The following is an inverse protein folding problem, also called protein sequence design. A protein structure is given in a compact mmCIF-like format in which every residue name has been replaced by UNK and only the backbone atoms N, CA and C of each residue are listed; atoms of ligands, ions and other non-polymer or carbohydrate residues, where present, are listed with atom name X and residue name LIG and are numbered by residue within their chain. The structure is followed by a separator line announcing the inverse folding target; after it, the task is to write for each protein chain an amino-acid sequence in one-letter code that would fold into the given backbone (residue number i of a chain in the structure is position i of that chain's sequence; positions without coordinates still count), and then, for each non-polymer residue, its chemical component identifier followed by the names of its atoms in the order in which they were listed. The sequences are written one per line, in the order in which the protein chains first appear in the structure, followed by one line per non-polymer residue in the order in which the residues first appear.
data_IF_356963132042
#
_entry.id   IF_356963132042
#
_cell.length_a   1.000
_cell.length_b   1.000
_cell.length_c   1.000
_cell.angle_alpha   90.00
_cell.angle_beta   90.00
_cell.angle_gamma   90.00
#
_symmetry.space_group_name_H-M   'P 1'
#
loop_
_entity.id
_entity.type
_entity.pdbx_description
1 polymer ?
#
# COMPACT_ATOMS: atom_id res chain seq x y z
N UNK A 1 7.83 -2.04 -11.64
CA UNK A 1 8.42 -3.02 -10.21
C UNK A 1 9.86 -1.88 -10.16
N UNK A 2 9.81 -1.23 -8.29
CA UNK A 2 10.71 -0.50 -8.16
C UNK A 2 11.77 -1.65 -7.95
N UNK A 3 13.20 -0.89 -8.58
CA UNK A 3 14.93 -1.21 -8.33
C UNK A 3 14.93 -0.39 -6.92
N UNK A 4 14.67 -1.28 -5.95
CA UNK A 4 15.53 -0.64 -4.96
C UNK A 4 16.87 -0.37 -4.96
N UNK A 5 16.97 1.25 -4.37
CA UNK A 5 18.51 1.57 -4.66
C UNK A 5 19.17 0.88 -3.32
N UNK A 6 18.74 0.16 -2.64
CA UNK A 6 19.33 -0.84 -1.48
C UNK A 6 19.30 -2.29 -1.64
N UNK A 7 20.78 -2.47 -1.92
CA UNK A 7 20.85 -4.38 -2.01
C UNK A 7 20.36 -4.98 -1.41
N UNK A 8 19.81 -5.70 -1.59
CA UNK A 8 19.02 -6.84 -0.92
C UNK A 8 19.83 -8.01 -0.57
N UNK A 9 19.64 -7.87 1.40
CA UNK A 9 20.44 -9.02 1.99
C UNK A 9 19.55 -10.63 1.97
N UNK A 10 20.28 -11.31 2.25
CA UNK A 10 20.07 -12.35 2.43
C UNK A 10 19.27 -12.82 4.15
N UNK A 11 18.11 -13.27 4.33
CA UNK A 11 17.69 -13.54 5.72
C UNK A 11 18.71 -13.41 6.81
N UNK A 12 19.48 -14.55 6.41
CA UNK A 12 20.67 -14.95 7.43
C UNK A 12 21.93 -13.74 7.37
N UNK A 13 22.05 -12.74 6.58
CA UNK A 13 22.95 -11.75 6.82
C UNK A 13 21.94 -10.74 7.49
N UNK A 14 20.68 -10.23 6.79
CA UNK A 14 19.80 -9.45 8.01
C UNK A 14 19.60 -9.86 9.38
N UNK A 15 19.48 -11.08 10.03
CA UNK A 15 19.36 -11.16 11.00
C UNK A 15 20.53 -11.50 12.02
N UNK A 16 21.85 -11.83 11.43
CA UNK A 16 23.29 -11.50 11.84
C UNK A 16 23.32 -9.92 12.76
N UNK A 17 23.23 -9.31 11.17
CA UNK A 17 23.49 -7.26 11.50
C UNK A 17 22.40 -7.10 12.70
N UNK A 18 20.95 -8.11 12.60
CA UNK A 18 20.37 -7.34 13.91
C UNK A 18 21.11 -7.74 15.35
N UNK A 19 21.35 -9.38 15.00
CA UNK A 19 22.06 -9.59 16.48
C UNK A 19 23.43 -9.23 16.62
N UNK A 20 24.28 -8.49 16.22
CA UNK A 20 25.48 -7.54 16.53
C UNK A 20 25.00 -5.98 16.91
N UNK A 21 24.62 -5.57 15.72
CA UNK A 21 24.70 -4.19 15.90
C UNK A 21 23.41 -3.83 16.65
N UNK A 22 22.22 -4.57 16.84
CA UNK A 22 21.19 -3.36 16.94
C UNK A 22 20.11 -4.09 18.63
N UNK A 23 20.37 -5.38 18.56
CA UNK A 23 19.57 -6.09 19.54
C UNK A 23 20.41 -5.98 21.05
N UNK A 24 20.32 -6.66 21.78
CA UNK A 24 20.81 -6.53 22.76
C UNK A 24 20.30 -7.36 24.30
N UNK A 25 21.37 -8.38 24.67
CA UNK A 25 21.23 -9.15 25.77
C UNK A 25 20.74 -10.32 24.98
N UNK A 26 18.81 -10.81 25.82
CA UNK A 26 18.38 -11.45 25.39
C UNK A 26 17.54 -11.51 23.84
N UNK A 27 17.50 -10.48 23.30
CA UNK A 27 16.70 -10.41 22.07
C UNK A 27 17.69 -10.65 20.87
N UNK A 28 18.93 -10.54 21.35
CA UNK A 28 19.67 -10.90 20.23
C UNK A 28 19.84 -12.61 20.25
N UNK A 29 19.89 -13.04 21.35
CA UNK A 29 19.97 -14.58 21.61
C UNK A 29 18.80 -15.55 21.36
N UNK A 30 17.62 -14.65 21.39
CA UNK A 30 16.34 -15.33 20.88
C UNK A 30 15.70 -14.99 19.91
N UNK A 31 16.41 -14.22 18.83
CA UNK A 31 15.84 -13.40 17.86
C UNK A 31 16.47 -14.46 16.09
N UNK A 32 15.67 -15.17 15.52
CA UNK A 32 16.09 -15.99 15.00
C UNK A 32 15.27 -15.62 13.34
N UNK A 33 15.95 -16.88 12.60
CA UNK A 33 15.19 -16.77 10.80
C UNK A 33 14.04 -16.60 10.80
N UNK A 34 12.96 -17.59 11.80
CA UNK A 34 12.43 -18.03 11.69
C UNK A 34 10.93 -16.57 12.22
N UNK A 35 11.66 -15.50 12.62
CA UNK A 35 10.93 -14.55 13.25
C UNK A 35 10.66 -13.34 12.09
N UNK A 36 11.05 -13.82 10.83
CA UNK A 36 11.21 -12.96 9.75
C UNK A 36 10.47 -13.52 8.48
N UNK A 37 11.35 -15.19 8.21
CA UNK A 37 10.22 -15.49 7.54
C UNK A 37 9.49 -16.96 7.52
N UNK A 38 8.50 -17.40 6.78
CA UNK A 38 8.23 -16.87 5.46
C UNK A 38 7.03 -15.82 5.75
N UNK A 39 6.48 -15.88 6.98
CA UNK A 39 5.83 -14.68 7.56
C UNK A 39 6.51 -14.17 9.25
N UNK A 40 6.49 -12.88 9.26
CA UNK A 40 7.29 -11.86 9.66
C UNK A 40 6.25 -11.86 11.60
N UNK A 41 6.78 -12.17 12.26
CA UNK A 41 6.23 -12.40 13.45
C UNK A 41 6.06 -10.52 14.13
N UNK A 42 4.76 -10.08 13.69
CA UNK A 42 4.71 -8.78 14.76
C UNK A 42 5.53 -8.47 15.60
N UNK A 43 5.41 -8.74 16.85
CA UNK A 43 6.20 -8.52 17.94
C UNK A 43 8.02 -8.59 17.78
N UNK A 44 8.20 -9.14 17.02
CA UNK A 44 9.33 -9.04 16.81
C UNK A 44 9.49 -7.85 15.57
N UNK A 45 8.77 -8.11 14.20
CA UNK A 45 9.38 -6.67 13.86
C UNK A 45 9.41 -5.27 14.75
N UNK A 46 7.88 -5.24 15.70
CA UNK A 46 8.06 -4.20 16.29
C UNK A 46 9.22 -3.86 17.31
N UNK A 47 9.39 -4.71 17.62
CA UNK A 47 10.65 -4.64 18.56
C UNK A 47 12.39 -3.59 17.69
N UNK A 48 12.24 -4.58 16.23
CA UNK A 48 13.59 -3.99 15.70
C UNK A 48 12.79 -2.76 14.86
N UNK A 49 12.19 -2.57 15.51
CA UNK A 49 11.96 -0.87 14.63
C UNK A 49 12.11 0.06 15.78
N UNK A 50 11.72 -0.93 16.68
CA UNK A 50 11.66 0.35 18.19
C UNK A 50 13.40 0.81 18.06
N UNK A 51 13.92 -0.35 17.92
CA UNK A 51 15.50 -0.44 18.37
C UNK A 51 16.38 0.05 17.11
N UNK A 52 16.05 0.37 16.11
CA UNK A 52 16.34 1.12 15.22
C UNK A 52 16.29 2.80 15.39
N UNK A 53 14.80 2.84 15.63
CA UNK A 53 14.93 4.02 15.94
C UNK A 53 15.28 4.89 17.06
N UNK A 54 15.42 4.05 18.37
CA UNK A 54 16.16 4.76 19.11
C UNK A 54 17.83 4.69 19.04
N UNK A 55 18.52 3.72 18.13
CA UNK A 55 19.63 4.13 17.47
C UNK A 55 19.68 5.43 16.62
N UNK A 56 18.96 5.47 15.80
CA UNK A 56 18.92 6.89 14.98
C UNK A 56 18.74 8.25 15.94
N UNK A 57 17.51 7.68 16.45
CA UNK A 57 16.97 9.46 17.12
C UNK A 57 17.24 9.45 18.63
N UNK A 58 18.12 8.56 19.55
CA UNK A 58 17.86 8.26 20.75
C UNK A 58 16.79 8.79 21.12
N UNK A 59 15.76 8.18 20.53
CA UNK A 59 14.31 8.36 20.60
C UNK A 59 13.58 7.64 22.05
N UNK A 60 13.36 7.49 23.12
CA UNK A 60 13.23 6.72 24.34
C UNK A 60 11.86 5.50 23.87
N UNK A 61 11.42 4.70 23.90
CA UNK A 61 10.21 3.68 23.83
C UNK A 61 8.90 4.28 24.46
N UNK A 62 9.37 5.11 25.28
CA UNK A 62 8.25 6.35 26.65
C UNK A 62 7.62 7.34 25.82
N UNK A 63 8.69 7.99 24.66
CA UNK A 63 8.02 9.17 24.20
C UNK A 63 7.20 9.06 22.97
N UNK A 64 6.82 7.48 22.45
CA UNK A 64 5.79 7.31 21.50
C UNK A 64 4.95 7.66 22.20
N UNK A 65 4.26 7.34 23.66
CA UNK A 65 2.89 7.39 24.48
C UNK A 65 3.24 9.12 24.77
N UNK A 66 3.99 9.78 24.70
CA UNK A 66 3.88 10.80 25.38
C UNK A 66 3.77 12.08 24.03
N UNK A 67 3.09 11.67 22.78
CA UNK A 67 2.42 12.36 22.03
C UNK A 67 1.42 13.38 21.87
N UNK A 68 1.32 14.61 21.98
CA UNK A 68 0.09 15.57 22.35
C UNK A 68 -0.95 15.09 21.15
N UNK A 69 -1.98 14.36 22.08
CA UNK A 69 -2.95 14.75 21.20
C UNK A 69 -4.04 15.68 21.64
N UNK A 70 -4.56 16.35 20.37
CA UNK A 70 -5.19 17.37 20.33
C UNK A 70 -6.09 17.34 21.43
N UNK A 71 -6.73 18.86 21.96
CA UNK A 71 -7.26 18.77 23.32
C UNK A 71 -8.78 18.19 23.48
N UNK A 72 -9.12 18.17 21.99
CA UNK A 72 -10.46 18.19 21.69
C UNK A 72 -10.69 16.32 21.06
N UNK A 73 -9.98 15.52 22.08
CA UNK A 73 -10.61 14.37 21.40
C UNK A 73 -11.75 13.25 22.78
N UNK A 74 -12.94 13.12 22.45
CA UNK A 74 -13.32 12.43 23.25
C UNK A 74 -13.24 10.97 23.51
N UNK A 75 -12.66 10.51 24.88
CA UNK A 75 -12.35 9.66 25.53
C UNK A 75 -10.88 9.73 25.12
N UNK A 76 -9.29 9.99 25.63
CA UNK A 76 -8.41 9.61 25.37
C UNK A 76 -7.91 8.15 25.55
N UNK A 77 -8.27 7.86 26.31
CA UNK A 77 -7.98 6.30 26.78
C UNK A 77 -7.86 4.92 25.55
N UNK A 78 -8.85 5.28 24.84
CA UNK A 78 -8.69 4.49 23.43
C UNK A 78 -7.50 4.72 22.54
N UNK A 79 -7.28 5.78 22.49
CA UNK A 79 -6.48 6.85 21.55
C UNK A 79 -4.94 6.03 21.98
N UNK A 80 -4.54 5.94 23.43
CA UNK A 80 -2.86 6.27 23.42
C UNK A 80 -2.46 5.07 23.25
N UNK A 81 -3.12 3.53 22.73
CA UNK A 81 -2.23 2.33 22.12
C UNK A 81 -2.10 2.86 20.52
N UNK A 82 -3.35 3.31 19.97
CA UNK A 82 -3.69 3.80 18.72
C UNK A 82 -2.01 4.93 18.06
N UNK A 83 -2.06 5.66 19.48
CA UNK A 83 -0.86 6.79 19.52
C UNK A 83 0.07 6.56 19.15
N UNK A 84 0.69 5.62 19.70
CA UNK A 84 1.94 5.04 19.93
C UNK A 84 2.14 4.23 18.79
N UNK A 85 1.69 3.31 18.18
CA UNK A 85 1.44 2.84 16.76
C UNK A 85 1.90 3.36 15.91
N UNK A 86 0.82 5.06 15.24
CA UNK A 86 0.68 5.99 14.63
C UNK A 86 2.04 6.67 15.07
N UNK A 87 2.86 6.81 15.64
CA UNK A 87 4.15 7.96 16.00
C UNK A 87 5.14 6.97 15.29
N UNK A 88 5.13 5.60 16.09
CA UNK A 88 6.24 4.70 15.32
C UNK A 88 6.22 4.82 13.74
N UNK A 89 5.21 4.59 12.91
CA UNK A 89 4.77 4.05 11.55
C UNK A 89 5.41 5.83 10.98
N UNK A 90 5.07 6.98 11.35
CA UNK A 90 4.85 8.03 10.81
C UNK A 90 6.51 8.09 11.00
N UNK A 91 7.63 7.93 12.00
CA UNK A 91 8.80 8.12 11.71
C UNK A 91 9.54 7.32 11.00
N UNK A 92 9.04 5.82 11.16
CA UNK A 92 9.99 4.94 10.06
C UNK A 92 9.89 5.91 8.82
N UNK A 93 8.48 6.00 8.36
CA UNK A 93 8.14 6.58 7.25
C UNK A 93 9.11 8.26 6.70
N UNK A 94 9.38 8.83 8.10
CA UNK A 94 10.22 9.78 7.63
C UNK A 94 11.39 9.46 7.55
N UNK A 95 12.18 8.34 8.08
CA UNK A 95 13.38 7.91 7.75
C UNK A 95 13.72 7.20 6.77
N UNK A 96 12.54 6.74 6.19
CA UNK A 96 13.01 5.80 4.70
C UNK A 96 12.75 7.34 3.53
N UNK A 97 12.18 8.18 4.04
CA UNK A 97 12.29 9.77 3.04
C UNK A 97 13.19 10.32 3.28
N UNK A 98 13.66 10.34 4.36
CA UNK A 98 15.02 11.03 4.66
C UNK A 98 16.49 10.65 3.82
N UNK A 99 16.68 9.10 4.05
CA UNK A 99 17.46 8.23 3.58
C UNK A 99 17.34 8.45 2.02
N UNK A 100 16.05 8.31 0.99
CA UNK A 100 15.92 8.86 -0.07
C UNK A 100 16.12 10.10 -0.55
N UNK A 101 16.04 10.93 0.11
CA UNK A 101 16.34 12.34 0.28
C UNK A 101 18.04 12.48 -0.01
N UNK A 102 18.59 12.11 0.94
CA UNK A 102 19.84 12.54 0.87
C UNK A 102 20.71 11.43 -0.09
N UNK A 103 20.19 10.33 -0.70
CA UNK A 103 20.67 9.50 -1.78
C UNK A 103 20.61 10.43 -3.10
N UNK A 104 19.27 11.02 -3.08
CA UNK A 104 18.57 11.63 -4.42
C UNK A 104 19.63 12.98 -4.37
N UNK A 105 19.93 13.57 -3.30
CA UNK A 105 20.97 14.74 -2.94
C UNK A 105 22.26 15.01 -3.45
N UNK A 106 22.86 13.32 -3.16
CA UNK A 106 23.70 12.96 -2.85
C UNK A 106 24.20 12.75 -5.05
N UNK A 107 23.47 11.85 -5.44
CA UNK A 107 23.40 11.56 -6.88
C UNK A 107 22.80 13.24 -7.79
N UNK A 108 22.61 14.39 -7.33
CA UNK A 108 22.15 15.68 -7.73
C UNK A 108 23.83 15.93 -7.93
N UNK A 109 24.79 16.16 -6.86
CA UNK A 109 25.45 16.12 -6.49
C UNK A 109 26.88 15.99 -7.75
N UNK A 110 26.68 14.71 -7.94
CA UNK A 110 27.44 13.85 -8.96
C UNK A 110 26.99 14.35 -10.10
N UNK A 111 25.90 14.26 -10.70
CA UNK A 111 25.42 14.40 -12.08
C UNK A 111 25.94 16.27 -11.99
N UNK A 112 26.01 17.01 -10.67
CA UNK A 112 26.40 18.93 -11.08
C UNK A 112 27.88 18.80 -11.51
N UNK A 113 28.50 17.85 -10.93
CA UNK A 113 30.21 17.76 -10.75
C UNK A 113 30.66 17.17 -12.26
N UNK A 114 29.52 16.15 -12.61
CA UNK A 114 29.73 16.03 -14.19
C UNK A 114 29.41 16.81 -15.17
N UNK A 115 28.55 17.75 -14.89
CA UNK A 115 28.51 18.58 -15.90
C UNK A 115 29.27 19.67 -16.02
N UNK A 116 30.01 20.29 -14.86
CA UNK A 116 30.99 20.91 -14.72
C UNK A 116 32.29 20.64 -15.46
N UNK A 117 32.78 19.46 -15.23
CA UNK A 117 33.79 18.67 -16.02
C UNK A 117 33.54 18.85 -17.35
N UNK A 118 32.23 18.79 -17.46
CA UNK A 118 31.74 18.46 -19.48
C UNK A 118 32.13 19.65 -20.16
N UNK A 119 31.37 20.74 -19.20
CA UNK A 119 32.07 22.14 -19.84
C UNK A 119 33.82 22.57 -19.46
N UNK A 120 34.21 22.38 -18.60
CA UNK A 120 35.42 22.07 -18.77
C UNK A 120 36.51 21.34 -19.61
N UNK A 121 35.72 20.43 -20.56
CA UNK A 121 36.21 20.03 -21.50
C UNK A 121 36.35 20.79 -22.75
N UNK A 122 34.78 20.49 -22.87
CA UNK A 122 34.59 21.72 -24.34
C UNK A 122 35.14 22.77 -24.15
N UNK A 123 35.90 23.79 -22.78
CA UNK A 123 36.11 24.66 -23.38
C UNK A 123 38.05 24.71 -23.44
N UNK A 124 38.45 23.79 -22.99
CA UNK A 124 39.50 23.07 -23.15
C UNK A 124 39.67 22.90 -24.95
N UNK A 125 38.87 21.97 -25.23
CA UNK A 125 38.94 21.45 -26.76
C UNK A 125 38.68 22.64 -27.80
N UNK A 126 37.34 23.65 -27.56
CA UNK A 126 37.73 24.74 -28.53
C UNK A 126 38.82 25.80 -28.57
N UNK A 127 39.24 26.04 -29.86
CA UNK A 127 40.79 26.62 -30.49
C UNK A 127 40.19 28.46 -30.22
N UNK A 128 40.65 28.97 -29.10
CA UNK A 128 40.11 30.40 -29.20
C UNK A 128 40.04 31.12 -30.32
N UNK A 129 39.29 32.09 -30.51
CA UNK A 129 38.74 32.58 -32.01
C UNK A 129 40.40 33.59 -32.18
N UNK A 130 40.86 34.00 -31.42
CA UNK A 130 42.24 35.04 -31.43
C UNK A 130 42.97 34.27 -31.88
N UNK A 131 43.51 32.59 -31.85
CA UNK A 131 44.38 32.23 -31.86
C UNK A 131 44.38 31.18 -33.50
N UNK A 132 42.55 31.59 -33.68
CA UNK A 132 42.48 31.23 -35.07
C UNK A 132 42.55 32.46 -36.05
N UNK A 133 42.18 33.30 -35.63
CA UNK A 133 42.15 34.95 -36.19
C UNK A 133 43.93 34.87 -36.74
N UNK A 134 44.95 34.69 -35.75
CA UNK A 134 46.11 34.73 -36.09
C UNK A 134 46.63 33.44 -37.23
N UNK A 135 46.35 32.44 -37.30
CA UNK A 135 46.62 31.24 -37.99
C UNK A 135 46.18 31.37 -39.21
N UNK A 136 44.54 32.17 -39.53
CA UNK A 136 44.17 32.80 -40.53
C UNK A 136 45.07 34.20 -41.36
N UNK A 137 45.59 34.89 -40.35
CA UNK A 137 46.33 36.10 -40.84
C UNK A 137 47.80 35.40 -41.23
N UNK A 138 48.14 34.64 -40.59
CA UNK A 138 49.30 33.66 -41.07
C UNK A 138 49.54 33.09 -42.35
N UNK A 139 48.53 32.59 -42.30
CA UNK A 139 48.22 31.73 -43.80
C UNK A 139 47.89 33.38 -45.22
N UNK A 140 47.31 34.04 -45.05
CA UNK A 140 46.89 34.86 -45.88
C UNK A 140 48.43 35.84 -45.83
N UNK A 141 49.76 36.61 -45.41
CA UNK A 141 50.87 36.34 -45.13
C UNK A 141 51.74 35.86 -46.24
N UNK A 142 51.91 34.41 -45.60
CA UNK A 142 52.37 33.76 -46.59
C UNK A 142 51.95 33.38 -47.78
N UNK A 143 50.81 33.43 -47.94
CA UNK A 143 49.81 33.86 -49.98
C UNK A 143 50.79 35.38 -50.49
N UNK A 144 50.07 36.32 -49.61
CA UNK A 144 50.64 37.47 -50.46
C UNK A 144 52.44 37.44 -50.16
N UNK A 145 53.35 37.04 -49.32
CA UNK A 145 54.58 36.65 -49.83
C UNK A 145 55.01 36.11 -50.72
N UNK A 146 54.42 34.42 -50.79
CA UNK A 146 54.73 33.83 -52.08
C UNK A 146 54.25 34.55 -53.45
N UNK A 147 53.05 35.16 -53.63
CA UNK A 147 52.90 36.53 -54.80
C UNK A 147 53.75 37.43 -55.18
N UNK A 148 54.02 38.05 -53.84
CA UNK A 148 55.10 38.98 -54.57
C UNK A 148 56.67 38.56 -54.56
N UNK A 149 57.23 37.53 -54.21
CA UNK A 149 58.03 36.50 -54.30
C UNK A 149 58.07 35.87 -55.97
N UNK A 150 57.16 35.43 -56.72
CA UNK A 150 56.64 35.54 -57.77
C UNK A 150 56.82 36.69 -58.60
N UNK A 151 56.42 37.76 -58.26
CA UNK A 151 56.64 39.08 -58.87
C UNK A 151 57.88 39.70 -59.15
N UNK A 152 58.92 39.55 -57.90
CA UNK A 152 60.18 40.07 -57.77
C UNK A 152 61.20 39.12 -58.75
N UNK A 153 60.83 38.21 -59.37
CA UNK A 153 61.60 37.24 -60.20
C UNK A 153 61.04 37.74 -61.62
N UNK A 154 59.85 38.75 -61.69
CA UNK A 154 59.74 39.86 -62.92
C UNK A 154 60.13 40.78 -63.41
N UNK A 155 60.23 41.60 -62.28
CA UNK A 155 60.86 42.84 -62.44
C UNK A 155 62.06 43.49 -61.82
N UNK A 156 63.47 42.58 -62.19
CA UNK A 156 64.87 43.11 -62.12
C UNK A 156 65.59 42.76 -63.74
N UNK A 157 64.82 43.60 -64.81
CA UNK A 157 65.92 43.98 -65.94
C UNK A 157 65.84 45.84 -65.84
N UNK A 158 66.54 46.60 -65.70
CA UNK A 158 66.73 47.91 -66.26
C UNK A 158 65.89 48.76 -65.44
N UNK A 159 66.47 50.07 -65.07
CA UNK A 159 68.18 50.29 -65.68
C UNK A 159 68.42 52.13 -64.91
N UNK A 160 68.90 52.80 -64.45
CA UNK A 160 69.21 54.03 -63.41
C UNK A 160 69.62 54.94 -64.62
N UNK A 161 69.54 56.27 -64.21
CA UNK A 161 70.63 57.39 -64.05
C UNK A 161 70.22 58.28 -65.56
N UNK A 162 70.08 59.68 -65.19
CA UNK A 162 70.55 60.51 -65.88
C UNK A 162 70.07 61.73 -66.63
N UNK A 163 70.43 62.95 -65.98
CA UNK A 163 70.95 64.56 -66.50
C UNK A 163 70.99 65.41 -67.77
N UNK A 164 70.06 66.46 -67.25
CA UNK A 164 70.24 67.94 -67.38
C UNK A 164 70.71 68.53 -68.39
N UNK A 165 70.27 69.53 -69.05
CA UNK A 165 70.62 71.36 -69.64
C UNK A 165 69.75 72.41 -69.24
N UNK A 166 70.14 72.79 -68.87
CA UNK A 166 69.50 74.70 -69.23
C UNK A 166 70.32 75.56 -68.09
N UNK A 167 71.13 75.47 -67.58
CA UNK A 167 71.76 76.81 -66.89
C UNK A 167 72.41 78.02 -67.61
N UNK A 168 71.52 78.92 -67.31
CA UNK A 168 71.75 80.38 -67.70
C UNK A 168 70.37 81.15 -67.17
N UNK A 169 69.19 80.50 -68.43
CA UNK A 169 67.88 81.20 -67.86
C UNK A 169 67.33 80.77 -66.06
N UNK A 170 67.77 79.87 -66.04
CA UNK A 170 67.68 79.46 -64.50
C UNK A 170 68.70 80.36 -63.64
N UNK A 171 69.07 81.19 -63.30
CA UNK A 171 70.13 81.90 -62.95
C UNK A 171 69.48 82.91 -62.56
N UNK A 172 68.76 83.60 -63.59
CA UNK A 172 67.94 85.06 -62.75
C UNK A 172 66.83 84.95 -62.54
N UNK A 173 66.13 83.32 -62.87
CA UNK A 173 64.65 83.43 -62.74
C UNK A 173 64.72 82.19 -61.14
N UNK A 174 65.76 82.02 -60.31
CA UNK A 174 66.86 81.71 -59.12
C UNK A 174 67.08 82.86 -58.22
N UNK A 175 67.22 83.90 -59.19
CA UNK A 175 67.14 85.35 -58.29
C UNK A 175 66.19 85.74 -57.98
N UNK A 176 65.18 86.11 -58.53
CA UNK A 176 63.42 86.76 -58.84
C UNK A 176 62.84 85.71 -58.01
N UNK A 177 62.88 84.36 -57.62
CA UNK A 177 62.74 83.62 -57.07
C UNK A 177 62.90 83.15 -55.61
N UNK A 178 64.09 83.23 -55.36
CA UNK A 178 65.06 83.82 -54.02
C UNK A 178 64.60 84.85 -53.31
N UNK A 179 64.24 85.95 -53.76
CA UNK A 179 63.54 87.11 -53.68
C UNK A 179 61.91 87.01 -53.11
N UNK A 180 61.44 86.25 -53.66
CA UNK A 180 60.21 85.76 -53.42
C UNK A 180 60.32 84.67 -52.28
N UNK A 181 60.66 83.59 -52.70
CA UNK A 181 61.34 82.59 -51.17
C UNK A 181 61.57 83.69 -50.09
N UNK A 182 62.54 84.70 -50.59
CA UNK A 182 62.70 85.50 -48.94
C UNK A 182 61.25 86.44 -48.33
N UNK A 183 60.27 86.99 -49.14
CA UNK A 183 59.45 87.60 -49.13
C UNK A 183 58.19 87.14 -48.44
N UNK A 184 58.29 85.06 -48.95
CA UNK A 184 57.11 84.03 -48.57
C UNK A 184 57.15 83.81 -47.26
N UNK A 185 59.20 83.51 -47.53
CA UNK A 185 59.71 83.50 -45.68
C UNK A 185 59.20 84.01 -44.88
N UNK A 186 59.47 85.23 -44.82
CA UNK A 186 59.04 86.61 -44.30
C UNK A 186 57.69 86.80 -43.89
N UNK A 187 56.56 86.31 -44.80
CA UNK A 187 55.47 86.40 -44.44
C UNK A 187 54.40 84.82 -44.18
N UNK A 188 55.38 83.65 -43.82
CA UNK A 188 55.39 82.55 -43.22
C UNK A 188 55.73 82.74 -42.42
N UNK A 189 56.75 83.08 -41.66
CA UNK A 189 56.93 83.06 -40.35
C UNK A 189 56.06 84.14 -39.49
N UNK A 190 55.28 83.77 -39.33
CA UNK A 190 54.39 83.86 -37.53
C UNK A 190 55.76 83.14 -37.07
N UNK A 191 56.22 83.62 -35.60
CA UNK A 191 56.86 83.06 -35.20
C UNK A 191 57.52 81.83 -34.65
N UNK A 192 58.27 81.57 -35.39
CA UNK A 192 58.24 79.64 -35.37
C UNK A 192 57.80 79.05 -33.63
N UNK A 193 57.94 80.13 -32.68
CA UNK A 193 57.46 79.90 -31.24
C UNK A 193 55.74 79.61 -31.11
N UNK A 194 55.15 80.51 -32.14
CA UNK A 194 53.90 80.56 -32.15
C UNK A 194 52.82 79.43 -32.65
N UNK A 195 53.53 79.04 -33.86
CA UNK A 195 53.32 77.70 -34.26
C UNK A 195 53.40 76.65 -33.80
N UNK A 196 54.75 76.55 -32.88
CA UNK A 196 55.01 75.32 -31.77
C UNK A 196 54.17 75.97 -30.53
N UNK A 197 53.72 76.96 -30.48
CA UNK A 197 52.65 76.72 -29.07
C UNK A 197 51.48 76.00 -29.39
N UNK A 198 50.90 76.84 -30.63
CA UNK A 198 49.25 75.94 -31.19
C UNK A 198 49.90 74.62 -31.30
N UNK A 199 51.02 74.10 -31.45
CA UNK A 199 50.49 72.27 -32.03
C UNK A 199 50.95 71.66 -31.01
N UNK A 200 51.53 72.28 -29.32
CA UNK A 200 51.61 72.10 -28.00
C UNK A 200 50.02 71.90 -27.92
N UNK A 201 49.44 72.81 -27.43
CA UNK A 201 47.89 73.26 -27.31
C UNK A 201 47.34 72.05 -27.86
N UNK A 202 47.54 71.72 -29.11
CA UNK A 202 46.55 70.83 -30.28
C UNK A 202 46.84 69.25 -29.67
N UNK A 203 48.24 69.39 -28.95
CA UNK A 203 48.76 67.59 -28.38
C UNK A 203 48.04 67.68 -26.94
N UNK A 204 48.18 68.62 -26.33
CA UNK A 204 47.34 68.54 -24.55
C UNK A 204 45.45 68.43 -25.41
N UNK A 205 45.04 68.96 -25.97
CA UNK A 205 43.56 68.68 -26.41
C UNK A 205 43.45 67.48 -26.74
N UNK A 206 44.34 66.67 -27.60
CA UNK A 206 44.00 65.48 -27.98
C UNK A 206 44.42 64.45 -27.19
N UNK A 207 45.46 64.84 -26.34
CA UNK A 207 45.83 63.76 -24.93
C UNK A 207 44.54 63.84 -24.38
N UNK A 208 43.96 65.23 -23.62
CA UNK A 208 42.69 65.41 -22.70
C UNK A 208 41.53 64.40 -23.46
N UNK A 209 41.21 64.85 -24.57
CA UNK A 209 40.34 64.09 -25.43
C UNK A 209 40.44 62.44 -24.95
N UNK A 210 41.78 61.86 -25.53
CA UNK A 210 41.92 60.57 -25.30
C UNK A 210 41.38 59.84 -23.64
N UNK A 211 42.24 60.85 -23.13
CA UNK A 211 41.98 60.43 -21.53
C UNK A 211 40.75 60.32 -21.10
N UNK A 212 39.87 61.09 -21.96
CA UNK A 212 37.87 61.39 -21.69
C UNK A 212 37.34 60.47 -22.29
N UNK A 213 37.85 60.05 -23.34
CA UNK A 213 37.06 58.59 -24.28
C UNK A 213 37.68 57.72 -22.81
N UNK A 214 38.85 57.32 -22.84
CA UNK A 214 38.89 55.81 -21.83
C UNK A 214 38.36 56.01 -20.80
N UNK A 215 37.77 57.24 -19.96
CA UNK A 215 37.17 57.36 -19.23
C UNK A 215 35.62 56.81 -19.51
N UNK A 216 35.22 57.69 -20.25
CA UNK A 216 33.86 56.74 -20.75
C UNK A 216 33.99 55.58 -21.08
N UNK A 217 34.67 54.99 -21.35
CA UNK A 217 34.67 53.37 -22.35
C UNK A 217 34.34 52.71 -20.65
N UNK A 218 35.52 52.74 -20.27
CA UNK A 218 36.01 52.51 -17.94
C UNK A 218 34.11 52.44 -18.10
N UNK A 219 33.48 53.78 -18.20
CA UNK A 219 32.13 53.32 -17.30
C UNK A 219 31.23 52.72 -17.83
N UNK A 220 31.23 53.32 -19.45
CA UNK A 220 30.37 51.90 -20.29
C UNK A 220 30.47 50.59 -19.54
N UNK A 221 31.47 50.24 -19.40
CA UNK A 221 31.88 48.90 -19.30
C UNK A 221 31.25 48.17 -17.93
N UNK A 222 31.34 49.57 -16.87
CA UNK A 222 30.62 49.27 -15.52
C UNK A 222 29.81 49.21 -15.48
N UNK A 223 28.52 50.69 -16.06
CA UNK A 223 27.62 50.49 -16.73
C UNK A 223 26.98 49.26 -17.34
N UNK A 224 27.75 48.38 -18.16
CA UNK A 224 27.39 46.89 -18.62
C UNK A 224 27.02 46.03 -17.96
N UNK A 225 28.27 45.73 -16.86
CA UNK A 225 28.53 44.29 -15.97
C UNK A 225 27.05 45.22 -14.82
N UNK A 226 26.66 46.28 -14.24
CA UNK A 226 25.60 46.74 -13.71
C UNK A 226 24.35 46.07 -14.07
N UNK A 227 24.02 46.35 -15.07
CA UNK A 227 23.07 46.09 -16.32
C UNK A 227 22.77 44.55 -15.98
N UNK A 228 23.55 43.59 -16.38
CA UNK A 228 23.41 42.35 -16.14
C UNK A 228 23.50 42.05 -15.17
N UNK A 229 24.16 42.39 -14.01
CA UNK A 229 23.46 42.33 -12.41
C UNK A 229 22.41 42.03 -12.75
N UNK A 230 21.80 43.67 -13.15
CA UNK A 230 20.20 43.31 -12.45
C UNK A 230 19.27 42.09 -13.28
N UNK A 231 19.68 42.25 -14.64
CA UNK A 231 19.14 41.76 -15.68
C UNK A 231 19.28 39.97 -14.59
N UNK A 232 20.42 39.40 -14.18
CA UNK A 232 20.65 37.70 -13.40
C UNK A 232 19.28 38.04 -12.73
N UNK A 233 19.01 39.02 -11.48
CA UNK A 233 18.65 39.34 -10.41
C UNK A 233 16.67 39.04 -10.92
N UNK A 234 16.71 39.91 -11.80
CA UNK A 234 15.34 39.93 -12.33
C UNK A 234 14.85 38.70 -12.36
N UNK A 235 15.75 37.33 -13.22
CA UNK A 235 15.20 36.10 -13.95
C UNK A 235 15.20 35.22 -12.71
N UNK A 236 15.88 35.38 -11.22
CA UNK A 236 15.62 34.75 -10.09
C UNK A 236 14.90 35.00 -9.52
N UNK A 237 14.33 36.57 -9.49
CA UNK A 237 12.97 36.78 -8.77
C UNK A 237 11.75 35.96 -9.80
N UNK A 238 11.69 35.75 -10.89
CA UNK A 238 10.86 35.64 -11.85
C UNK A 238 10.93 34.14 -11.62
N UNK A 239 11.86 33.49 -11.28
CA UNK A 239 11.91 32.40 -11.13
C UNK A 239 11.14 32.09 -9.68
N UNK A 240 11.69 32.27 -8.32
CA UNK A 240 10.81 32.83 -7.29
C UNK A 240 9.48 33.18 -7.23
N UNK A 241 9.09 33.33 -8.40
CA UNK A 241 7.18 33.83 -8.12
C UNK A 241 6.73 32.92 -8.89
N UNK A 242 7.31 31.75 -10.03
CA UNK A 242 6.77 30.50 -10.62
C UNK A 242 6.59 29.59 -9.48
N UNK A 243 7.67 29.41 -8.16
CA UNK A 243 8.09 28.79 -7.20
C UNK A 243 6.75 28.63 -6.30
N UNK A 244 5.90 30.07 -5.93
CA UNK A 244 5.21 30.66 -5.26
C UNK A 244 4.06 30.12 -5.46
N UNK A 245 3.90 30.73 -6.67
CA UNK A 245 2.15 29.97 -7.43
C UNK A 245 2.33 28.55 -7.44
N UNK A 246 3.15 27.59 -8.22
CA UNK A 246 3.42 25.96 -7.99
C UNK A 246 3.08 25.82 -6.40
N UNK A 247 3.27 26.81 -5.06
CA UNK A 247 3.34 26.03 -4.05
C UNK A 247 1.62 26.59 -3.57
N UNK A 248 0.81 28.04 -3.87
CA UNK A 248 -0.34 28.35 -3.85
C UNK A 248 -1.10 27.48 -4.75
N UNK A 249 -0.93 26.67 -5.78
CA UNK A 249 -1.46 25.52 -6.17
C UNK A 249 -1.69 24.25 -5.11
N UNK A 250 -0.72 23.79 -4.87
CA UNK A 250 -0.29 22.86 -3.79
C UNK A 250 -1.21 23.14 -2.89
N UNK A 251 -1.15 23.96 -2.33
CA UNK A 251 -2.22 24.22 -1.11
C UNK A 251 -3.55 24.00 -1.11
N UNK A 252 -3.81 24.74 -2.18
CA UNK A 252 -4.97 24.91 -2.14
C UNK A 252 -5.90 23.51 -2.86
N UNK A 253 -5.27 22.55 -3.57
CA UNK A 253 -4.95 21.10 -3.68
C UNK A 253 -5.07 20.01 -2.40
N UNK A 254 -4.28 20.69 -1.19
CA UNK A 254 -4.60 20.04 -0.16
C UNK A 254 -5.51 20.76 0.90
N UNK A 255 -5.66 21.41 0.84
CA UNK A 255 -7.46 22.12 1.88
C UNK A 255 -8.27 21.43 0.79
N UNK A 256 -8.74 21.30 -0.25
CA UNK A 256 -9.84 20.18 -1.09
C UNK A 256 -9.81 18.66 -0.71
N UNK A 257 -8.26 18.42 -0.38
CA UNK A 257 -8.30 17.01 0.12
C UNK A 257 -8.46 16.80 1.47
N UNK A 258 -8.08 17.98 2.62
CA UNK A 258 -8.30 17.64 4.17
C UNK A 258 -10.01 18.16 4.12
N UNK A 259 -10.95 18.71 3.36
CA UNK A 259 -12.46 18.88 3.37
C UNK A 259 -13.01 17.85 2.77
N UNK A 260 -12.78 17.20 1.86
CA UNK A 260 -13.10 15.53 1.37
C UNK A 260 -12.60 14.50 2.42
N UNK A 261 -11.37 14.28 3.26
CA UNK A 261 -11.30 13.60 4.45
C UNK A 261 -12.27 13.76 5.03
N UNK A 262 -12.51 15.23 5.65
CA UNK A 262 -13.41 15.76 6.85
C UNK A 262 -14.90 15.07 6.40
N UNK A 263 -15.61 15.40 4.97
CA UNK A 263 -16.77 14.68 4.50
C UNK A 263 -16.20 12.78 4.83
N UNK A 264 -15.70 12.51 4.58
CA UNK A 264 -15.65 10.84 4.74
C UNK A 264 -15.34 10.41 6.28
N UNK A 265 -15.01 11.25 6.93
CA UNK A 265 -14.90 10.98 8.55
C UNK A 265 -16.29 11.48 9.02
N UNK A 266 -17.03 12.32 8.65
CA UNK A 266 -18.51 12.24 8.97
C UNK A 266 -19.41 10.99 8.37
N UNK A 267 -19.02 10.87 7.07
CA UNK A 267 -20.13 9.52 6.63
C UNK A 267 -19.92 8.15 7.34
N UNK A 268 -18.19 8.27 7.89
CA UNK A 268 -17.89 6.86 8.42
C UNK A 268 -18.55 6.80 9.89
N UNK A 269 -18.90 7.82 10.58
CA UNK A 269 -19.43 7.87 12.14
C UNK A 269 -20.75 7.87 11.41
N UNK A 270 -21.59 8.24 10.60
CA UNK A 270 -22.89 7.68 10.52
C UNK A 270 -22.79 6.05 10.53
N UNK A 271 -22.47 6.03 9.75
CA UNK A 271 -22.39 4.75 9.10
C UNK A 271 -21.93 3.53 10.37
N UNK A 272 -20.89 4.01 11.39
CA UNK A 272 -20.79 3.30 12.46
C UNK A 272 -21.89 3.23 13.57
N UNK A 273 -22.18 3.92 13.81
CA UNK A 273 -23.72 4.38 14.22
C UNK A 273 -24.54 3.45 14.42
N UNK A 274 -25.02 3.46 13.02
CA UNK A 274 -26.02 2.82 11.98
C UNK A 274 -26.16 0.97 12.13
N UNK A 275 -24.34 0.70 12.28
CA UNK A 275 -24.34 -0.58 12.28
C UNK A 275 -24.23 -1.36 14.11
N UNK A 276 -23.94 0.06 15.10
CA UNK A 276 -24.62 -0.14 16.17
C UNK A 276 -25.61 -0.68 16.51
N UNK A 277 -26.47 0.21 15.83
CA UNK A 277 -27.86 -0.02 16.06
C UNK A 277 -28.69 -1.43 15.73
N UNK A 278 -27.75 -1.83 13.96
CA UNK A 278 -28.51 -2.87 13.97
C UNK A 278 -27.88 -4.04 14.41
N UNK A 279 -26.70 -4.22 15.36
CA UNK A 279 -26.04 -5.27 16.13
C UNK A 279 -26.83 -5.11 17.18
N UNK A 280 -27.96 -4.09 17.92
CA UNK A 280 -28.83 -4.30 18.57
C UNK A 280 -30.29 -4.90 18.68
N UNK A 281 -30.35 -4.28 16.77
CA UNK A 281 -31.48 -5.00 16.44
C UNK A 281 -31.39 -6.47 16.38
N UNK A 282 -30.58 -6.89 15.95
CA UNK A 282 -30.09 -8.32 15.77
C UNK A 282 -30.28 -9.39 17.31
N UNK A 283 -29.16 -8.76 17.85
CA UNK A 283 -29.50 -8.92 19.83
C UNK A 283 -30.57 -9.34 19.76
N UNK A 284 -31.64 -8.20 19.85
CA UNK A 284 -32.92 -8.47 20.49
C UNK A 284 -33.55 -9.86 19.86
N UNK A 285 -33.57 -9.41 17.92
CA UNK A 285 -34.13 -10.87 17.66
C UNK A 285 -33.76 -12.41 17.56
N UNK A 286 -32.85 -12.34 17.83
CA UNK A 286 -31.88 -13.57 18.64
C UNK A 286 -32.43 -14.17 19.81
N UNK A 287 -32.57 -13.07 21.00
CA UNK A 287 -33.30 -13.18 21.56
C UNK A 287 -34.70 -13.60 21.92
N UNK A 288 -35.92 -12.90 20.98
CA UNK A 288 -37.06 -13.18 20.64
C UNK A 288 -37.26 -14.05 20.14
N UNK A 289 -35.97 -15.02 19.29
CA UNK A 289 -36.58 -16.42 18.72
C UNK A 289 -36.48 -17.40 19.54
N UNK A 290 -34.78 -17.20 20.80
CA UNK A 290 -34.65 -18.30 21.21
C UNK A 290 -36.05 -18.60 22.60
N UNK A 291 -36.44 -17.25 23.30
CA UNK A 291 -38.10 -17.48 23.95
C UNK A 291 -39.09 -18.41 22.97
N UNK A 292 -39.06 -18.21 21.47
CA UNK A 292 -40.12 -18.81 20.31
C UNK A 292 -39.89 -20.46 20.67
N UNK A 293 -38.70 -20.68 20.35
CA UNK A 293 -38.03 -22.21 20.27
C UNK A 293 -38.59 -22.50 21.76
N UNK A 294 -37.91 -21.84 23.02
CA UNK A 294 -38.01 -22.24 23.81
C UNK A 294 -39.77 -22.79 23.95
N UNK A 295 -40.40 -22.02 23.91
CA UNK A 295 -42.19 -22.29 24.10
C UNK A 295 -42.71 -23.46 23.53
N UNK A 296 -42.33 -23.49 21.85
CA UNK A 296 -42.58 -24.77 21.39
C UNK A 296 -41.75 -25.68 21.54
N UNK A 297 -40.49 -26.05 22.10
CA UNK A 297 -40.14 -27.30 22.92
C UNK A 297 -40.95 -27.49 24.23
N UNK A 298 -41.04 -26.84 25.35
CA UNK A 298 -42.46 -26.90 26.18
C UNK A 298 -43.38 -27.54 25.53
N UNK A 299 -44.23 -26.94 24.89
CA UNK A 299 -45.48 -27.24 23.87
C UNK A 299 -45.47 -29.16 23.57
N UNK A 300 -43.97 -29.18 22.77
CA UNK A 300 -43.78 -30.60 22.08
C UNK A 300 -43.72 -31.44 23.03
N UNK A 301 -42.97 -31.17 23.97
CA UNK A 301 -42.96 -32.17 25.67
C UNK A 301 -44.21 -32.20 25.69
N UNK A 302 -45.10 -31.55 26.08
CA UNK A 302 -46.24 -31.69 27.06
C UNK A 302 -47.26 -32.47 25.66
N UNK A 303 -47.08 -32.28 24.51
CA UNK A 303 -48.27 -33.25 23.92
C UNK A 303 -47.76 -34.30 23.33
N UNK A 304 -46.60 -34.35 24.14
CA UNK A 304 -45.66 -35.92 23.44
C UNK A 304 -46.17 -36.57 24.94
N UNK A 305 -45.67 -36.16 26.05
CA UNK A 305 -46.46 -37.06 27.60
C UNK A 305 -47.94 -37.26 27.27
N UNK A 306 -48.77 -36.39 26.76
CA UNK A 306 -50.01 -36.71 26.85
C UNK A 306 -49.84 -38.07 25.76
N UNK A 307 -49.37 -38.21 24.78
CA UNK A 307 -49.71 -38.86 23.50
C UNK A 307 -49.30 -40.46 24.50
N UNK A 308 -47.86 -40.41 24.80
CA UNK A 308 -47.35 -41.66 25.66
C UNK A 308 -48.31 -42.30 26.27
N UNK A 309 -49.14 -41.58 27.60
CA UNK A 309 -49.89 -41.38 28.49
C UNK A 309 -51.60 -42.45 27.79
N UNK A 310 -51.70 -41.73 27.00
CA UNK A 310 -52.62 -42.45 26.25
C UNK A 310 -51.96 -43.82 25.16
N UNK A 311 -50.98 -43.87 25.03
CA UNK A 311 -50.88 -44.96 24.49
C UNK A 311 -50.58 -46.54 25.57
N UNK A 312 -49.86 -45.98 26.50
CA UNK A 312 -49.35 -47.07 27.49
C UNK A 312 -50.93 -47.44 28.04
N UNK A 313 -52.14 -46.23 28.26
CA UNK A 313 -53.48 -46.83 28.15
C UNK A 313 -53.95 -47.91 27.37
N UNK A 314 -53.55 -47.68 25.95
CA UNK A 314 -54.41 -48.58 25.18
C UNK A 314 -53.60 -49.93 25.40
N UNK A 315 -52.26 -49.81 25.38
CA UNK A 315 -51.31 -50.96 25.44
C UNK A 315 -51.91 -51.71 26.63
N UNK A 316 -51.98 -51.05 27.21
CA UNK A 316 -52.65 -51.65 28.70
C UNK A 316 -53.79 -52.40 28.44
N UNK A 317 -54.82 -51.35 28.08
CA UNK A 317 -56.45 -52.51 27.87
C UNK A 317 -56.50 -53.95 27.06
N UNK A 318 -55.14 -53.83 25.86
CA UNK A 318 -55.17 -55.05 24.90
C UNK A 318 -54.40 -55.58 25.36
N UNK A 319 -53.54 -55.74 26.89
CA UNK A 319 -52.74 -56.87 26.91
C UNK A 319 -53.64 -57.71 28.22
N UNK A 320 -54.84 -56.43 28.83
CA UNK A 320 -55.74 -57.24 29.33
C UNK A 320 -56.77 -57.92 28.68
N UNK A 321 -57.54 -57.57 27.09
CA UNK A 321 -58.27 -57.88 26.36
C UNK A 321 -57.33 -59.62 25.62
N UNK A 322 -56.44 -59.73 25.68
CA UNK A 322 -55.54 -60.56 25.12
C UNK A 322 -55.27 -61.79 26.45
N UNK A 323 -55.41 -62.10 27.65
CA UNK A 323 -55.35 -62.20 29.29
C UNK A 323 -56.81 -63.16 29.04
N UNK A 324 -57.72 -62.16 28.46
CA UNK A 324 -59.38 -62.73 28.40
C UNK A 324 -59.12 -63.92 27.20
N UNK A 325 -58.95 -63.15 25.88
CA UNK A 325 -58.77 -64.19 25.07
C UNK A 325 -58.30 -65.31 25.56
N UNK A 326 -56.97 -65.39 26.02
CA UNK A 326 -56.26 -66.81 26.30
C UNK A 326 -57.38 -67.44 27.16
N UNK A 327 -57.64 -66.92 28.38
CA UNK A 327 -58.39 -67.73 28.98
C UNK A 327 -59.64 -68.58 28.25
N UNK A 328 -60.30 -67.73 27.95
CA UNK A 328 -61.27 -68.14 27.17
C UNK A 328 -61.10 -69.17 25.99
N UNK A 329 -59.94 -69.20 25.31
CA UNK A 329 -59.91 -70.30 24.82
C UNK A 329 -59.03 -71.31 25.08
N UNK A 330 -58.51 -71.10 26.60
CA UNK A 330 -57.93 -72.96 27.81
C UNK A 330 -59.26 -73.48 28.30
N UNK A 331 -60.54 -72.39 28.63
CA UNK A 331 -62.03 -72.86 28.89
C UNK A 331 -62.62 -73.24 27.47
N UNK A 332 -62.32 -73.18 26.36
CA UNK A 332 -63.20 -73.59 25.29
C UNK A 332 -62.74 -75.23 25.10
N UNK A 333 -61.17 -75.48 25.25
CA UNK A 333 -60.11 -76.54 25.31
C UNK A 333 -61.10 -77.59 26.45
N UNK A 334 -61.09 -77.16 27.43
CA UNK A 334 -61.61 -77.96 29.15
C UNK A 334 -63.20 -78.25 28.39
N UNK A 335 -63.83 -77.55 28.11
CA UNK A 335 -65.06 -77.77 27.63
C UNK A 335 -65.56 -79.07 26.62
N UNK A 336 -64.52 -78.83 25.39
CA UNK A 336 -64.10 -79.57 24.64
C UNK A 336 -63.90 -81.06 24.84
N UNK A 337 -62.88 -81.23 25.79
CA UNK A 337 -62.39 -82.23 26.63
C UNK A 337 -63.47 -83.27 27.85
N UNK A 338 -64.12 -81.94 28.43
CA UNK A 338 -65.87 -82.64 28.54
C UNK A 338 -66.70 -83.22 28.09
N UNK A 339 -67.11 -82.80 27.07
CA UNK A 339 -67.98 -82.88 25.81
C UNK A 339 -67.54 -84.22 25.23
N UNK A 340 -66.22 -84.42 25.01
CA UNK A 340 -66.00 -85.59 24.68
C UNK A 340 -66.22 -86.71 25.85
N UNK A 341 -65.67 -86.20 26.81
CA UNK A 341 -65.75 -87.55 27.86
C UNK A 341 -67.33 -87.93 27.90
N UNK A 342 -68.02 -86.73 28.15
CA UNK A 342 -69.58 -87.07 28.39
C UNK A 342 -70.07 -87.46 27.38
N UNK A 343 -69.79 -87.95 26.15
CA UNK A 343 -70.35 -88.45 24.83
C UNK A 343 -69.58 -90.04 25.09
N UNK A 344 -68.43 -90.00 25.30
CA UNK A 344 -68.29 -91.29 25.87
C UNK A 344 -68.62 -92.10 26.65
N UNK A 345 -69.19 -91.65 27.64
CA UNK A 345 -70.00 -92.05 29.12
C UNK A 345 -71.32 -92.10 28.60
N UNK A 346 -72.02 -91.36 27.78
CA UNK A 346 -73.50 -91.82 27.04
C UNK A 346 -73.15 -93.04 26.06
N UNK A 347 -72.47 -93.18 25.45
CA UNK A 347 -72.24 -94.58 24.71
C UNK A 347 -71.83 -95.71 25.39
N UNK A 348 -70.92 -95.79 26.43
CA UNK A 348 -70.97 -96.30 27.38
C UNK A 348 -72.48 -96.91 28.29
N UNK A 349 -72.42 -95.82 28.82
CA UNK A 349 -74.15 -96.08 29.32
C UNK A 349 -75.22 -97.01 28.55
N UNK A 350 -75.58 -96.64 27.24
CA UNK A 350 -75.93 -96.77 26.10
C UNK A 350 -75.62 -98.68 26.18
N UNK A 351 -74.46 -98.86 25.78
CA UNK A 351 -74.52 -100.06 25.53
C UNK A 351 -74.47 -100.70 26.46
N UNK A 352 -74.41 -100.36 27.86
CA UNK A 352 -74.82 -101.47 29.36
C UNK A 352 -76.01 -101.49 29.12
N UNK A 353 -76.72 -100.76 28.98
CA UNK A 353 -78.76 -100.59 28.73
C UNK A 353 -78.93 -101.74 27.72
N UNK A 354 -78.35 -101.66 26.98
CA UNK A 354 -78.72 -102.58 25.59
C UNK A 354 -78.25 -104.21 26.29
N UNK A 355 -76.87 -104.35 27.12
CA UNK A 355 -76.74 -105.85 27.31
C UNK A 355 -77.72 -105.89 28.43
N UNK A 356 -77.86 -105.20 29.71
CA UNK A 356 -79.25 -105.05 30.50
C UNK A 356 -80.19 -105.58 30.17
N UNK A 357 -80.80 -105.41 28.95
CA UNK A 357 -82.23 -105.38 28.33
C UNK A 357 -81.88 -106.69 27.84
N UNK A 358 -81.14 -107.09 26.91
CA UNK A 358 -80.91 -108.57 27.03
C UNK A 358 -81.08 -109.90 27.71
N UNK A 359 -80.19 -109.29 28.94
CA UNK A 359 -80.26 -110.35 30.04
C UNK A 359 -81.57 -110.38 31.36
N UNK A 360 -82.26 -109.14 30.86
CA UNK A 360 -83.87 -109.18 31.31
C UNK A 360 -84.70 -110.23 30.61
N UNK A 361 -84.58 -109.84 29.15
CA UNK A 361 -85.60 -110.96 27.84
C UNK A 361 -85.07 -112.17 28.33
N UNK A 362 -83.39 -112.52 28.43
CA UNK A 362 -83.07 -113.77 28.80
C UNK A 362 -84.07 -114.13 30.21
N UNK A 363 -84.07 -113.22 31.26
CA UNK A 363 -84.60 -113.69 32.32
C UNK A 363 -85.96 -114.35 32.53
N UNK A 364 -86.68 -112.75 31.73
CA UNK A 364 -88.25 -112.84 31.79
C UNK A 364 -88.74 -114.68 30.78
N UNK A 365 -87.71 -114.69 30.32
CA UNK A 365 -87.80 -116.26 29.78
C UNK A 365 -87.74 -117.20 30.34
N UNK A 366 -86.94 -117.30 31.43
CA UNK A 366 -86.87 -118.04 32.47
C UNK A 366 -87.73 -118.05 33.62
N UNK A 367 -88.66 -116.93 33.87
CA UNK A 367 -89.55 -116.89 34.65
C UNK A 367 -90.63 -117.51 35.10
N UNK A 368 -91.17 -118.18 33.55
CA UNK A 368 -92.38 -119.09 33.87
C UNK A 368 -92.02 -119.99 34.54
N UNK A 369 -90.98 -120.82 34.63
CA UNK A 369 -90.23 -122.00 35.59
C UNK A 369 -90.60 -121.89 37.14
N UNK A 370 -90.58 -121.11 37.55
CA UNK A 370 -90.86 -121.22 39.21
C UNK A 370 -91.80 -120.50 39.76
N UNK A 371 -93.14 -120.40 39.57
CA UNK A 371 -94.38 -119.89 39.84
C UNK A 371 -94.85 -121.49 40.13
N UNK A 372 -94.41 -123.06 40.04
CA UNK A 372 -94.98 -123.92 41.31
C UNK A 372 -94.30 -124.67 42.19
N UNK A 373 -94.10 -123.82 43.30
CA UNK A 373 -94.39 -124.57 44.54
C UNK A 373 -94.66 -123.78 45.86
N UNK A 374 -95.57 -123.95 46.71
CA UNK A 374 -95.95 -124.05 48.17
C UNK A 374 -95.63 -122.68 48.59
N UNK A 375 -97.08 -121.87 49.04
CA UNK A 375 -97.93 -122.00 50.30
C UNK A 375 -97.13 -122.25 52.01
N UNK A 376 -97.09 -120.70 52.44
CA UNK A 376 -97.85 -121.09 53.51
C UNK A 376 -97.71 -119.30 54.62
N UNK A 377 -98.00 -119.23 55.55
CA UNK A 377 -99.09 -118.37 55.09
C UNK A 377 -98.47 -116.63 56.83
N UNK A 378 -98.71 -115.49 56.21
CA UNK A 378 -99.44 -113.93 57.63
C UNK A 378 -98.25 -114.42 58.86
N UNK A 379 -98.48 -112.80 59.41
CA UNK A 379 -99.34 -111.75 58.93
C UNK A 379 -98.71 -110.08 59.84
N UNK A 380 -98.76 -109.00 59.17
CA UNK A 380 -99.76 -107.93 59.71
C UNK A 380 -98.54 -107.21 60.65
N UNK A 381 -97.92 -106.13 60.46
CA UNK A 381 -98.09 -104.92 61.24
C UNK A 381 -96.70 -103.41 60.24
N UNK A 382 -96.84 -101.94 60.21
CA UNK A 382 -97.52 -101.68 60.90
C UNK A 382 -96.57 -100.39 60.94
N UNK A 383 -97.00 -99.10 61.02
CA UNK A 383 -97.15 -97.45 60.96
C UNK A 383 -95.83 -97.06 60.82
N UNK A 384 -96.25 -95.71 60.60
CA UNK A 384 -95.55 -94.55 60.91
C UNK A 384 -94.21 -93.68 60.24
N UNK A 385 -94.32 -92.49 59.91
CA UNK A 385 -93.76 -91.39 59.73
C UNK A 385 -92.99 -90.79 58.16
#
# INVERSE_FOLDING_TARGET
MSENTFPVYTADAIVNFYRTEVLTGQEAKHFTKSDLTPHPKPEAVQTLYMRVLHLLYRFRPECHSMVPLLENIQYPAYHEGATAIMSVYTRINTVALCFQRADMDRLQAYTKGIREAEKKIEMLTTIPPEQQAEADELAAALSELQSTTMHEYQEVVGGDEAFCVHQAQVKLDVSNLKEDISKLKSQIVESPEELKSQMEKMRENVKSIKNSIEETDERGVELQNMVQGVTHTEAEIQQMYSLLQDLESSMSNTKQRLEEHQELMAQYEKKQKELKNLCMEEGQLKRALGMKQDKECKQNIRRQKKRETKEQHVQEVLGQCDQIHQKREDMADKIQEISAETQKLKSSIKSLRDVCSKETEKAQVQAPMLFLRSDAPSPLLGQRL
#
